data_IF_327433814070
#
_entry.id   IF_327433814070
#
_cell.length_a   1.000
_cell.length_b   1.000
_cell.length_c   1.000
_cell.angle_alpha   90.00
_cell.angle_beta   90.00
_cell.angle_gamma   90.00
#
_symmetry.space_group_name_H-M   'P 1'
#
loop_
_entity.id
_entity.type
_entity.pdbx_description
1 polymer ?
#
# COMPACT_ATOMS: atom_id res chain seq x y z
N UNK A 1 -12.42 -0.72 -11.46
CA UNK A 1 -11.58 -1.94 -10.80
C UNK A 1 -11.31 -2.27 -9.50
N UNK A 2 -11.22 -1.24 -8.41
CA UNK A 2 -11.34 -1.25 -6.97
C UNK A 2 -12.29 -1.79 -6.51
N UNK A 3 -13.19 -1.81 -6.70
CA UNK A 3 -14.44 -2.27 -6.57
C UNK A 3 -14.59 -3.79 -6.53
N UNK A 4 -14.10 -4.29 -7.31
CA UNK A 4 -13.87 -5.68 -7.64
C UNK A 4 -12.89 -6.55 -7.02
N UNK A 5 -11.48 -6.24 -7.48
CA UNK A 5 -10.72 -6.06 -6.24
C UNK A 5 -11.39 -5.70 -4.41
N UNK A 6 -11.88 -5.64 -4.21
CA UNK A 6 -12.21 -4.98 -2.93
C UNK A 6 -13.65 -6.43 -2.32
N UNK A 7 -14.13 -7.01 -3.66
CA UNK A 7 -15.64 -7.33 -3.73
C UNK A 7 -14.50 -8.77 -3.75
N UNK A 8 -13.81 -9.02 -3.86
CA UNK A 8 -12.76 -10.26 -4.48
C UNK A 8 -12.23 -10.29 -2.60
N UNK A 9 -11.67 -9.48 -2.44
CA UNK A 9 -11.00 -9.26 -0.63
C UNK A 9 -12.07 -9.37 0.52
N UNK A 10 -12.91 -9.60 0.07
CA UNK A 10 -13.99 -9.94 1.43
C UNK A 10 -15.15 -10.94 0.88
N UNK A 11 -15.11 -11.22 -0.30
CA UNK A 11 -15.96 -12.83 -0.65
C UNK A 11 -14.80 -13.73 -0.43
N UNK A 12 -13.51 -13.39 -0.23
CA UNK A 12 -12.76 -14.67 -0.55
C UNK A 12 -12.24 -14.92 1.05
N UNK A 13 -12.13 -13.98 2.13
CA UNK A 13 -12.20 -14.40 3.68
C UNK A 13 -13.53 -15.44 4.06
N UNK A 14 -14.27 -14.45 3.47
CA UNK A 14 -15.83 -14.93 4.15
C UNK A 14 -16.28 -16.54 3.72
N UNK A 15 -16.13 -16.19 2.27
CA UNK A 15 -16.04 -18.39 1.79
C UNK A 15 -14.90 -18.94 2.26
N UNK A 16 -14.02 -18.78 2.60
CA UNK A 16 -12.92 -19.66 3.13
C UNK A 16 -13.25 -19.53 4.72
N UNK A 17 -13.92 -18.99 5.37
CA UNK A 17 -14.28 -18.63 6.84
C UNK A 17 -15.65 -19.68 6.80
N UNK A 18 -16.58 -19.74 6.16
CA UNK A 18 -17.74 -20.39 5.81
C UNK A 18 -17.39 -21.84 5.90
N UNK A 19 -16.63 -22.28 4.35
CA UNK A 19 -16.32 -23.62 4.65
C UNK A 19 -15.06 -24.16 5.39
N UNK A 20 -14.29 -23.21 6.09
CA UNK A 20 -13.55 -24.18 7.27
C UNK A 20 -14.57 -24.10 8.42
N UNK A 21 -15.70 -23.28 8.65
CA UNK A 21 -16.61 -23.72 9.38
C UNK A 21 -17.77 -25.17 9.42
N UNK A 22 -17.78 -25.44 8.00
CA UNK A 22 -18.26 -26.90 7.79
C UNK A 22 -17.75 -28.25 8.60
N UNK A 23 -16.50 -27.85 9.17
CA UNK A 23 -15.96 -29.01 9.46
C UNK A 23 -15.01 -29.98 8.93
N UNK A 24 -14.86 -29.94 7.78
CA UNK A 24 -14.12 -30.69 7.08
C UNK A 24 -13.04 -29.76 6.35
N UNK A 25 -11.97 -30.08 7.34
CA UNK A 25 -10.46 -28.96 6.53
C UNK A 25 -9.86 -29.61 5.47
N UNK A 26 -9.96 -30.24 5.23
CA UNK A 26 -9.42 -31.83 3.87
C UNK A 26 -10.41 -31.15 2.76
N UNK A 27 -11.37 -30.89 2.81
CA UNK A 27 -12.36 -30.69 1.82
C UNK A 27 -12.13 -29.06 1.29
N UNK A 28 -11.66 -27.89 2.71
CA UNK A 28 -11.82 -26.87 2.58
C UNK A 28 -10.38 -26.32 1.61
N UNK A 29 -9.91 -27.27 1.97
CA UNK A 29 -8.08 -27.40 1.20
C UNK A 29 -7.74 -27.46 -0.04
N UNK A 30 -8.51 -28.17 -0.63
CA UNK A 30 -9.01 -28.70 -1.80
C UNK A 30 -9.20 -27.87 -2.40
N UNK A 31 -11.12 -27.19 -2.31
CA UNK A 31 -11.53 -26.16 -2.87
C UNK A 31 -10.81 -24.96 -2.85
N UNK A 32 -10.12 -24.58 -1.81
CA UNK A 32 -9.18 -23.23 -2.08
C UNK A 32 -7.96 -23.26 -3.11
N UNK A 33 -7.48 -24.79 -2.95
CA UNK A 33 -6.64 -25.17 -3.77
C UNK A 33 -7.14 -24.81 -5.41
N UNK A 34 -8.28 -25.31 -5.90
CA UNK A 34 -8.94 -25.57 -7.18
C UNK A 34 -9.30 -23.93 -7.55
N UNK A 35 -9.41 -23.65 -6.78
CA UNK A 35 -9.96 -21.89 -7.14
C UNK A 35 -8.76 -21.26 -6.98
N UNK A 36 -7.83 -21.31 -6.44
CA UNK A 36 -6.28 -20.80 -6.90
C UNK A 36 -6.00 -20.65 -7.92
N UNK A 37 -5.82 -22.60 -8.15
CA UNK A 37 -5.42 -22.73 -9.74
C UNK A 37 -6.34 -22.08 -10.68
N UNK A 38 -8.01 -22.12 -10.63
CA UNK A 38 -8.87 -21.71 -11.79
C UNK A 38 -8.32 -20.21 -12.15
N UNK A 39 -8.10 -19.43 -10.37
CA UNK A 39 -7.37 -18.07 -10.71
C UNK A 39 -6.16 -17.51 -12.09
N UNK A 40 -5.29 -18.45 -11.93
CA UNK A 40 -4.18 -18.20 -12.66
C UNK A 40 -4.96 -18.49 -13.95
N UNK A 41 -5.69 -19.35 -14.22
CA UNK A 41 -6.16 -19.20 -15.97
C UNK A 41 -6.66 -18.36 -16.03
N UNK A 42 -7.24 -17.39 -15.50
CA UNK A 42 -8.27 -16.59 -15.84
C UNK A 42 -7.17 -15.13 -15.63
N UNK A 43 -6.40 -15.15 -14.83
CA UNK A 43 -4.96 -14.19 -14.93
C UNK A 43 -4.26 -13.99 -16.36
N UNK A 44 -3.84 -15.59 -16.63
CA UNK A 44 -3.43 -15.89 -17.85
C UNK A 44 -4.26 -14.97 -19.17
N UNK A 45 -5.48 -15.20 -18.95
CA UNK A 45 -6.59 -14.88 -20.12
C UNK A 45 -6.26 -13.91 -20.42
N UNK A 46 -6.41 -12.71 -19.19
CA UNK A 46 -6.54 -11.65 -19.24
C UNK A 46 -5.50 -10.55 -19.64
N UNK A 47 -4.44 -11.18 -18.82
CA UNK A 47 -3.02 -10.55 -19.08
C UNK A 47 -2.62 -10.80 -20.75
N UNK A 48 -3.00 -12.18 -21.84
CA UNK A 48 -2.93 -12.10 -23.12
C UNK A 48 -3.81 -11.13 -23.46
N UNK A 49 -5.17 -10.53 -23.32
CA UNK A 49 -5.97 -10.07 -23.32
C UNK A 49 -5.62 -8.34 -23.51
N UNK A 50 -4.90 -7.95 -22.50
CA UNK A 50 -3.74 -6.64 -22.57
C UNK A 50 -3.04 -6.70 -23.21
N UNK A 51 -2.05 -7.62 -23.64
CA UNK A 51 -0.96 -7.83 -23.90
C UNK A 51 -1.26 -7.86 -25.27
N UNK A 52 -2.63 -7.90 -26.24
CA UNK A 52 -3.08 -7.88 -27.96
C UNK A 52 -3.58 -6.66 -27.80
N UNK A 53 -4.35 -6.07 -26.55
CA UNK A 53 -4.99 -4.66 -26.79
C UNK A 53 -4.13 -3.39 -26.75
N UNK A 54 -3.11 -4.01 -25.89
CA UNK A 54 -1.65 -2.70 -25.89
C UNK A 54 -0.28 -2.99 -25.92
N UNK A 55 -0.44 -3.30 -27.98
CA UNK A 55 1.32 -3.14 -28.20
C UNK A 55 2.30 -2.37 -27.50
N UNK A 56 1.76 -1.10 -27.25
CA UNK A 56 3.03 -0.67 -26.54
C UNK A 56 4.08 -1.13 -25.37
N UNK A 57 3.51 -1.79 -24.62
CA UNK A 57 4.18 -2.55 -23.52
C UNK A 57 5.33 -3.99 -24.21
N UNK A 58 5.00 -4.39 -25.24
CA UNK A 58 5.88 -5.20 -26.04
C UNK A 58 7.40 -4.60 -27.04
N UNK A 59 6.93 -3.30 -26.60
CA UNK A 59 7.78 -2.10 -27.57
C UNK A 59 8.85 -1.96 -26.42
N UNK A 60 8.78 -1.50 -25.68
CA UNK A 60 9.49 -0.51 -24.44
C UNK A 60 11.54 -1.51 -24.29
N UNK A 61 10.69 -2.83 -24.65
CA UNK A 61 12.61 -3.36 -24.55
C UNK A 61 13.21 -3.23 -26.06
N UNK A 62 12.37 -3.18 -27.23
CA UNK A 62 12.83 -2.69 -28.62
C UNK A 62 13.77 -1.43 -28.40
N UNK A 63 13.28 -0.20 -27.91
CA UNK A 63 13.64 1.11 -28.22
C UNK A 63 14.54 1.50 -26.55
N UNK A 64 14.59 0.62 -25.93
CA UNK A 64 15.55 0.22 -24.92
C UNK A 64 16.61 -0.19 -25.00
N UNK A 65 16.75 -1.16 -25.27
CA UNK A 65 17.75 -2.30 -26.38
C UNK A 65 18.73 -1.23 -27.64
N UNK A 66 17.88 -0.76 -28.54
CA UNK A 66 18.33 0.24 -29.63
C UNK A 66 18.90 1.36 -28.79
N UNK A 67 18.78 1.87 -28.13
CA UNK A 67 19.27 3.00 -27.15
C UNK A 67 20.77 2.47 -26.30
N UNK A 68 20.71 1.32 -25.51
CA UNK A 68 21.95 0.50 -25.40
C UNK A 68 23.04 0.26 -26.19
N UNK A 69 22.52 -0.09 -27.72
CA UNK A 69 23.26 -0.58 -28.26
C UNK A 69 23.31 0.32 -29.52
N UNK A 70 22.64 1.85 -29.46
CA UNK A 70 23.66 2.65 -30.17
C UNK A 70 25.07 3.52 -29.54
N UNK A 71 24.36 3.27 -27.98
CA UNK A 71 25.46 4.10 -27.01
C UNK A 71 26.53 3.25 -26.95
N UNK A 72 26.39 1.79 -27.11
CA UNK A 72 28.07 0.98 -26.68
C UNK A 72 28.77 0.83 -28.70
N UNK A 73 27.67 1.31 -29.60
CA UNK A 73 28.74 1.88 -30.69
C UNK A 73 29.42 2.97 -30.61
N UNK A 74 28.96 3.54 -29.90
CA UNK A 74 29.20 4.55 -30.32
C UNK A 74 30.61 5.29 -29.03
N UNK A 75 30.38 4.65 -28.25
CA UNK A 75 31.73 4.38 -27.10
C UNK A 75 32.98 3.65 -27.77
N UNK A 76 32.28 2.80 -28.43
CA UNK A 76 33.56 1.99 -29.06
C UNK A 76 34.63 2.51 -30.87
N UNK A 77 33.46 3.69 -31.01
CA UNK A 77 34.57 3.99 -32.20
C UNK A 77 35.10 5.26 -31.59
N UNK A 78 34.77 5.64 -30.37
CA UNK A 78 35.38 6.51 -30.06
C UNK A 78 36.80 6.39 -29.27
N UNK A 79 36.91 4.95 -28.93
CA UNK A 79 38.14 4.59 -28.39
C UNK A 79 38.71 4.03 -29.00
N UNK A 80 38.80 3.20 -30.18
CA UNK A 80 39.60 2.93 -31.16
C UNK A 80 40.49 3.67 -31.62
N UNK A 81 40.42 5.30 -31.92
CA UNK A 81 41.19 6.30 -32.17
C UNK A 81 42.42 6.72 -30.96
N UNK A 82 41.96 6.56 -30.01
CA UNK A 82 43.39 6.46 -28.85
C UNK A 82 44.48 5.27 -28.32
N UNK A 83 43.88 4.46 -29.31
CA UNK A 83 45.32 3.51 -28.76
C UNK A 83 46.22 3.24 -29.83
N UNK A 84 46.90 4.16 -30.50
CA UNK A 84 48.27 3.95 -31.48
C UNK A 84 49.41 3.66 -30.29
N UNK A 85 49.69 3.00 -29.61
CA UNK A 85 51.26 2.99 -28.94
C UNK A 85 51.04 1.74 -27.66
N UNK A 86 51.96 0.73 -28.11
CA UNK A 86 52.59 -0.36 -27.23
C UNK A 86 52.76 -1.55 -27.72
N UNK A 87 53.72 -1.66 -28.35
CA UNK A 87 54.55 -3.17 -28.57
C UNK A 87 54.46 -4.25 -27.66
N UNK A 88 54.16 -5.50 -28.47
CA UNK A 88 54.53 -6.97 -28.26
C UNK A 88 53.67 -7.44 -26.91
N UNK A 89 54.01 -8.97 -26.98
CA UNK A 89 54.28 -9.89 -27.86
C UNK A 89 53.10 -11.31 -27.78
N UNK A 90 53.61 -12.47 -28.03
CA UNK A 90 52.89 -13.15 -27.70
C UNK A 90 51.58 -14.22 -27.07
N UNK A 91 50.53 -14.58 -28.08
CA UNK A 91 49.87 -15.99 -28.24
C UNK A 91 49.61 -16.91 -27.18
N UNK A 92 48.14 -17.25 -27.41
CA UNK A 92 47.91 -19.01 -27.10
C UNK A 92 46.54 -18.91 -25.82
N UNK A 93 45.68 -19.40 -26.39
CA UNK A 93 45.47 -21.02 -25.38
C UNK A 93 43.80 -20.68 -24.66
N UNK A 94 43.36 -21.27 -25.73
CA UNK A 94 41.34 -22.13 -25.01
C UNK A 94 41.31 -22.35 -23.35
N UNK A 95 39.60 -22.29 -23.57
CA UNK A 95 38.73 -22.76 -22.49
C UNK A 95 38.77 -22.53 -21.30
N UNK A 96 37.46 -22.26 -20.32
CA UNK A 96 37.21 -23.24 -19.71
C UNK A 96 36.47 -22.27 -18.22
N UNK A 97 35.42 -22.34 -17.87
CA UNK A 97 34.67 -22.13 -16.71
C UNK A 97 34.29 -21.21 -15.91
N UNK A 98 33.27 -21.16 -15.55
CA UNK A 98 32.05 -20.75 -14.27
C UNK A 98 32.56 -20.11 -13.44
N UNK A 99 32.70 -18.17 -13.29
CA UNK A 99 32.25 -18.04 -11.57
C UNK A 99 31.01 -17.03 -11.59
N UNK A 100 30.37 -17.36 -10.90
CA UNK A 100 29.18 -17.06 -10.67
C UNK A 100 30.02 -15.98 -9.47
N UNK A 101 29.80 -14.85 -9.90
CA UNK A 101 30.13 -13.80 -8.71
C UNK A 101 29.46 -12.44 -8.86
N UNK A 102 28.19 -12.48 -8.48
CA UNK A 102 27.66 -11.24 -8.28
C UNK A 102 28.09 -10.64 -6.32
N UNK A 103 28.68 -9.98 -7.03
CA UNK A 103 29.49 -8.94 -5.83
C UNK A 103 28.44 -8.41 -5.19
N UNK A 104 28.13 -8.32 -3.95
CA UNK A 104 26.93 -7.78 -3.16
C UNK A 104 27.04 -6.16 -3.18
N UNK A 105 27.83 -5.39 -3.60
CA UNK A 105 28.24 -4.51 -3.96
C UNK A 105 27.23 -3.56 -5.16
N UNK A 106 27.12 -4.48 -5.62
CA UNK A 106 26.01 -3.82 -6.68
C UNK A 106 24.59 -3.88 -6.47
N UNK A 107 24.66 -4.50 -5.75
CA UNK A 107 22.70 -4.24 -5.18
C UNK A 107 22.85 -2.74 -4.08
N UNK A 108 23.61 -2.43 -3.16
CA UNK A 108 23.80 -1.31 -2.40
C UNK A 108 24.11 -0.02 -3.66
N UNK A 109 24.79 -0.33 -4.85
CA UNK A 109 25.41 0.73 -5.77
C UNK A 109 23.66 1.01 -6.38
N UNK A 110 22.79 0.47 -6.54
CA UNK A 110 21.68 0.23 -7.01
C UNK A 110 20.57 0.77 -6.66
N UNK A 111 20.67 0.62 -5.12
CA UNK A 111 19.51 1.24 -4.33
C UNK A 111 19.98 2.79 -3.90
N UNK A 112 21.05 2.67 -3.91
CA UNK A 112 21.53 4.05 -3.76
C UNK A 112 21.33 4.85 -4.90
N UNK A 113 21.48 4.39 -6.34
CA UNK A 113 20.68 5.24 -7.74
C UNK A 113 19.42 5.28 -7.27
N UNK A 114 18.60 4.06 -6.92
CA UNK A 114 16.96 4.77 -6.98
C UNK A 114 16.84 5.77 -5.67
N UNK A 115 17.52 5.44 -4.60
CA UNK A 115 17.65 6.45 -3.66
C UNK A 115 18.01 8.10 -4.11
N UNK A 116 18.92 8.18 -5.17
CA UNK A 116 19.32 9.24 -5.97
C UNK A 116 18.29 9.88 -7.16
N UNK A 117 17.29 9.37 -7.06
CA UNK A 117 16.31 9.80 -7.84
C UNK A 117 15.36 11.00 -7.83
N UNK A 118 15.91 11.84 -7.01
CA UNK A 118 15.41 13.34 -6.69
C UNK A 118 14.22 13.40 -7.71
N UNK A 119 14.38 13.09 -9.05
CA UNK A 119 13.06 13.74 -9.89
C UNK A 119 11.33 13.32 -9.58
N UNK A 120 11.46 11.60 -8.87
CA UNK A 120 9.85 11.29 -8.68
C UNK A 120 9.27 11.45 -7.86
N UNK A 121 10.28 12.07 -6.42
CA UNK A 121 9.85 12.25 -5.29
C UNK A 121 9.57 13.68 -5.40
N UNK A 122 10.30 14.47 -5.98
CA UNK A 122 9.82 16.08 -6.66
C UNK A 122 8.77 15.78 -7.66
N UNK A 123 8.87 15.24 -8.63
CA UNK A 123 7.33 15.36 -9.68
C UNK A 123 6.10 14.80 -8.93
N UNK A 124 6.41 13.93 -7.41
CA UNK A 124 4.87 13.59 -6.69
C UNK A 124 4.67 15.01 -5.58
N UNK A 125 5.39 15.39 -5.07
CA UNK A 125 5.52 16.69 -4.09
C UNK A 125 5.00 17.94 -5.25
N UNK A 126 5.03 17.84 -6.58
CA UNK A 126 5.09 18.86 -7.35
C UNK A 126 3.19 18.93 -7.60
N UNK A 127 2.60 17.45 -7.46
CA UNK A 127 1.16 17.43 -7.78
C UNK A 127 -0.01 18.00 -6.52
N UNK A 128 -1.01 19.02 -7.24
CA UNK A 128 -1.92 19.70 -6.65
C UNK A 128 -2.55 18.87 -5.41
N UNK A 129 -2.38 17.57 -5.75
CA UNK A 129 -2.82 16.55 -4.46
C UNK A 129 -2.02 15.56 -3.64
N UNK A 130 -0.61 16.13 -3.44
CA UNK A 130 0.26 15.65 -2.87
C UNK A 130 0.24 15.71 -1.07
N UNK A 131 -0.42 16.76 -0.87
CA UNK A 131 -1.04 16.74 0.69
C UNK A 131 -2.02 15.79 0.95
N UNK A 132 -2.79 15.05 0.30
CA UNK A 132 -3.81 14.17 1.01
C UNK A 132 -3.62 13.01 0.59
N UNK A 133 -2.39 13.06 -0.30
CA UNK A 133 -1.41 11.42 -0.02
C UNK A 133 -0.59 11.10 0.74
N UNK A 134 -0.42 12.19 1.32
CA UNK A 134 0.57 12.38 2.63
C UNK A 134 -0.31 12.07 3.57
N UNK A 135 -1.25 12.44 3.42
CA UNK A 135 -2.51 12.14 4.94
C UNK A 135 -2.74 10.64 4.77
N UNK A 136 -3.39 10.34 3.78
CA UNK A 136 -3.38 8.82 2.87
C UNK A 136 -2.03 8.36 3.93
N UNK A 137 -0.84 8.28 3.49
CA UNK A 137 0.35 7.74 3.78
C UNK A 137 -0.24 7.77 5.43
N UNK A 138 -0.22 8.76 6.46
CA UNK A 138 0.07 8.80 7.73
C UNK A 138 -1.28 7.65 8.07
N UNK A 139 -2.22 7.39 7.64
CA UNK A 139 -3.73 6.48 7.82
C UNK A 139 -2.90 4.88 8.32
N UNK A 140 -1.57 4.86 7.20
CA UNK A 140 -1.17 3.88 7.45
C UNK A 140 -0.50 3.63 8.53
N UNK A 141 -0.53 4.48 8.81
CA UNK A 141 1.04 4.30 10.58
C UNK A 141 -0.29 4.23 11.60
N UNK A 142 -1.31 4.26 11.21
CA UNK A 142 -2.55 3.80 12.68
C UNK A 142 -2.54 2.35 12.83
N UNK A 143 -2.13 2.46 13.81
CA UNK A 143 -2.01 0.50 14.33
C UNK A 143 -3.36 0.31 15.06
N UNK A 144 -4.18 1.37 15.35
CA UNK A 144 -5.52 0.61 15.67
C UNK A 144 -6.00 0.57 15.07
N UNK A 145 -5.78 -1.04 14.26
CA UNK A 145 -6.52 -1.29 13.20
C UNK A 145 -6.86 -3.28 13.68
N UNK A 146 -7.31 -4.08 13.50
CA UNK A 146 -7.19 -5.84 13.34
C UNK A 146 -6.14 -6.18 12.58
N UNK A 147 -4.62 -5.36 13.11
CA UNK A 147 -3.73 -6.46 12.70
C UNK A 147 -2.82 -6.81 13.62
N UNK A 148 -1.56 -7.29 13.85
CA UNK A 148 -1.09 -8.20 14.60
C UNK A 148 -0.96 -7.32 16.34
N UNK A 149 -0.38 -6.02 15.67
CA UNK A 149 -0.36 -5.53 17.12
C UNK A 149 -1.80 -5.36 18.10
N UNK A 150 -2.46 -4.78 17.90
CA UNK A 150 -3.94 -4.68 18.17
C UNK A 150 -4.79 -6.29 18.67
N UNK A 151 -4.61 -7.43 18.00
CA UNK A 151 -4.48 -8.60 18.40
C UNK A 151 -3.61 -8.95 19.42
N UNK A 152 -2.32 -8.99 19.45
CA UNK A 152 -1.94 -9.05 20.56
C UNK A 152 -1.77 -8.48 22.12
N UNK A 153 -2.45 -7.35 21.58
CA UNK A 153 -3.05 -6.38 22.66
C UNK A 153 -4.74 -6.98 23.42
N UNK A 154 -5.46 -7.70 22.59
CA UNK A 154 -6.30 -7.64 22.99
C UNK A 154 -6.46 -9.14 23.64
N UNK A 155 -5.59 -10.53 22.88
CA UNK A 155 -5.03 -11.69 23.56
C UNK A 155 -4.15 -11.27 24.91
N UNK A 156 -3.53 -10.50 25.19
CA UNK A 156 -3.07 -10.02 26.50
C UNK A 156 -4.18 -9.55 27.80
N UNK A 157 -5.30 -8.48 26.97
CA UNK A 157 -5.96 -8.51 27.80
C UNK A 157 -7.10 -9.60 28.19
N UNK A 158 -6.89 -11.06 27.74
CA UNK A 158 -7.90 -11.70 28.24
C UNK A 158 -8.69 -11.90 27.26
N UNK A 159 -9.13 -11.52 25.65
CA UNK A 159 -10.14 -11.69 24.80
C UNK A 159 -9.49 -12.90 24.30
N UNK A 160 -10.58 -13.75 24.05
CA UNK A 160 -10.43 -14.87 23.32
C UNK A 160 -10.29 -14.78 21.81
N UNK A 161 -9.33 -15.68 21.34
CA UNK A 161 -9.03 -15.68 19.66
C UNK A 161 -10.75 -15.85 18.49
N UNK A 162 -11.18 -16.66 19.32
CA UNK A 162 -12.87 -16.62 18.35
C UNK A 162 -13.41 -15.76 18.24
N UNK A 163 -13.19 -14.80 19.58
CA UNK A 163 -13.97 -13.06 19.38
C UNK A 163 -13.28 -12.16 18.28
N UNK A 164 -11.90 -12.35 18.76
CA UNK A 164 -11.63 -10.97 18.09
C UNK A 164 -11.56 -11.39 16.39
N UNK A 165 -11.33 -12.81 15.84
CA UNK A 165 -11.99 -13.76 14.66
C UNK A 165 -13.47 -12.54 13.97
N UNK A 166 -13.95 -13.05 15.01
CA UNK A 166 -15.69 -12.49 14.50
C UNK A 166 -15.69 -10.52 14.14
N UNK A 167 -14.79 -10.21 15.38
CA UNK A 167 -14.84 -8.90 15.74
C UNK A 167 -14.14 -8.19 14.10
N UNK A 168 -13.27 -8.68 14.07
CA UNK A 168 -11.92 -8.84 12.48
C UNK A 168 -13.32 -8.85 11.51
N UNK A 169 -13.93 -9.86 11.44
CA UNK A 169 -14.69 -10.27 10.63
C UNK A 169 -15.70 -9.18 10.09
N UNK A 170 -16.69 -8.70 11.62
CA UNK A 170 -17.39 -7.20 11.75
C UNK A 170 -17.24 -6.08 11.33
N UNK A 171 -15.71 -6.16 11.16
CA UNK A 171 -15.00 -4.61 11.01
C UNK A 171 -14.87 -4.94 9.35
N UNK A 172 -14.14 -6.00 8.48
CA UNK A 172 -14.50 -5.77 7.20
C UNK A 172 -16.14 -5.90 6.62
N UNK A 173 -16.67 -6.00 7.16
CA UNK A 173 -18.47 -6.17 6.71
C UNK A 173 -18.41 -4.35 6.51
N UNK A 174 -18.24 -4.00 7.97
CA UNK A 174 -18.54 -2.42 8.45
C UNK A 174 -17.35 -1.48 6.96
N UNK A 175 -16.28 -2.07 6.60
CA UNK A 175 -15.26 -1.43 5.73
C UNK A 175 -16.00 -1.28 4.28
N UNK A 176 -16.52 -2.72 4.10
CA UNK A 176 -17.59 -2.77 2.75
C UNK A 176 -18.72 -1.78 3.17
N UNK A 177 -19.35 -1.58 3.48
CA UNK A 177 -20.23 -0.40 3.76
C UNK A 177 -19.54 1.21 3.39
N UNK A 178 -18.14 0.97 3.86
CA UNK A 178 -18.23 2.26 3.67
C UNK A 178 -17.77 2.33 2.01
N UNK A 179 -17.46 1.60 1.25
CA UNK A 179 -17.55 1.76 -0.09
C UNK A 179 -18.88 2.22 -1.01
N UNK A 180 -20.56 1.85 -0.18
CA UNK A 180 -21.78 1.82 -0.89
C UNK A 180 -21.57 3.54 -0.34
N UNK A 181 -20.95 4.04 0.84
CA UNK A 181 -21.25 5.18 1.59
C UNK A 181 -20.46 6.07 0.82
N UNK A 182 -19.20 5.40 -0.08
CA UNK A 182 -18.60 6.19 -0.87
C UNK A 182 -19.66 6.57 -2.10
N UNK A 183 -20.04 5.81 -2.59
CA UNK A 183 -20.88 5.54 -4.01
C UNK A 183 -21.86 6.61 -4.37
N UNK A 184 -22.64 6.90 -3.19
CA UNK A 184 -23.67 7.35 -2.30
C UNK A 184 -23.35 8.97 -2.14
N UNK A 185 -22.12 8.80 -1.67
CA UNK A 185 -21.53 10.52 -1.39
C UNK A 185 -20.68 11.16 -2.70
N UNK A 186 -20.40 10.60 -3.46
CA UNK A 186 -19.31 10.62 -4.20
C UNK A 186 -20.89 11.29 -5.47
N UNK A 187 -21.73 10.60 -5.70
CA UNK A 187 -23.14 10.91 -6.28
C UNK A 187 -23.89 12.14 -6.15
N UNK A 188 -23.15 12.67 -4.45
CA UNK A 188 -24.28 13.66 -4.02
C UNK A 188 -23.27 15.16 -3.59
N UNK A 189 -22.58 15.27 -3.54
CA UNK A 189 -20.89 15.74 -3.16
C UNK A 189 -19.77 15.42 -3.97
N UNK A 190 -19.31 17.14 -4.39
CA UNK A 190 -17.98 16.56 -4.61
C UNK A 190 -16.63 15.27 -4.08
N UNK A 191 -15.91 14.95 -4.47
CA UNK A 191 -14.85 13.81 -4.08
C UNK A 191 -13.99 14.73 -3.16
N UNK A 192 -13.63 15.89 -3.17
CA UNK A 192 -12.78 16.53 -1.92
C UNK A 192 -13.93 16.75 -0.55
N UNK A 193 -15.14 16.82 -0.72
CA UNK A 193 -16.07 16.89 0.83
C UNK A 193 -15.99 15.41 1.15
N UNK A 194 -16.02 14.20 -0.02
CA UNK A 194 -16.48 13.54 0.42
C UNK A 194 -15.19 12.49 1.33
N UNK A 195 -14.11 13.37 0.56
CA UNK A 195 -12.70 13.02 2.21
C UNK A 195 -12.79 13.60 3.15
N UNK A 196 -12.96 14.91 2.90
CA UNK A 196 -13.59 15.46 4.03
C UNK A 196 -14.25 14.90 4.99
N UNK A 197 -15.59 14.61 4.81
CA UNK A 197 -16.38 14.23 6.25
C UNK A 197 -15.98 12.45 6.12
N UNK A 198 -15.19 11.74 5.78
CA UNK A 198 -14.90 10.42 5.82
C UNK A 198 -13.70 10.40 6.44
N UNK A 199 -12.59 11.49 6.49
CA UNK A 199 -11.34 11.65 7.58
C UNK A 199 -11.72 12.34 8.97
N UNK A 200 -12.71 12.84 8.84
CA UNK A 200 -13.24 13.19 10.32
C UNK A 200 -14.41 12.37 10.73
N UNK A 201 -14.88 11.90 10.52
CA UNK A 201 -15.93 10.40 10.88
C UNK A 201 -14.72 9.38 11.07
N UNK A 202 -14.18 9.23 10.89
CA UNK A 202 -12.84 8.09 11.30
C UNK A 202 -11.52 8.94 12.41
N UNK A 203 -11.59 10.37 12.61
CA UNK A 203 -11.09 10.82 13.62
C UNK A 203 -12.33 10.90 14.95
N UNK A 204 -13.24 11.40 14.90
CA UNK A 204 -14.40 10.79 15.46
C UNK A 204 -14.21 9.41 16.33
N UNK A 205 -14.58 8.55 15.26
CA UNK A 205 -14.55 7.11 15.58
C UNK A 205 -13.17 7.04 16.49
N UNK A 206 -11.87 7.06 16.05
CA UNK A 206 -10.78 6.70 16.57
C UNK A 206 -10.56 7.49 18.01
N UNK A 207 -11.52 8.89 18.51
CA UNK A 207 -11.50 9.65 19.55
C UNK A 207 -11.83 8.46 20.34
N UNK A 208 -12.77 7.88 20.08
CA UNK A 208 -14.00 7.25 20.93
C UNK A 208 -12.92 6.27 21.36
N UNK A 209 -11.72 5.31 20.87
CA UNK A 209 -10.72 4.58 21.45
C UNK A 209 -9.66 5.00 22.11
N UNK A 210 -9.63 6.33 21.64
CA UNK A 210 -8.69 7.38 22.47
C UNK A 210 -8.67 7.40 23.85
N UNK A 211 -9.97 7.74 23.47
CA UNK A 211 -10.78 8.00 25.05
C UNK A 211 -10.76 6.82 26.28
N UNK A 212 -10.78 5.29 25.61
CA UNK A 212 -10.66 4.53 26.32
C UNK A 212 -9.28 3.99 27.39
N UNK A 213 -9.08 4.95 26.74
CA UNK A 213 -7.27 4.32 27.84
C UNK A 213 -7.54 5.52 29.13
N UNK A 214 -8.46 6.59 29.29
CA UNK A 214 -8.92 6.83 30.55
C UNK A 214 -10.17 6.17 31.10
N UNK A 215 -10.63 5.20 30.87
CA UNK A 215 -11.62 4.36 31.76
C UNK A 215 -10.49 3.45 32.58
N UNK A 216 -11.29 3.59 33.98
CA UNK A 216 -10.86 2.47 34.37
C UNK A 216 -11.53 1.13 34.58
N UNK A 217 -12.38 1.32 33.97
CA UNK A 217 -13.50 -0.18 34.14
C UNK A 217 -12.95 -0.99 32.74
N UNK A 218 -12.06 -2.35 32.66
CA UNK A 218 -11.52 -2.94 31.87
C UNK A 218 -12.61 -3.41 30.82
N UNK A 219 -14.01 -3.45 31.21
CA UNK A 219 -14.75 -4.00 30.34
C UNK A 219 -15.52 -2.90 29.52
N UNK A 220 -15.81 -1.79 29.87
CA UNK A 220 -15.87 -0.34 29.30
C UNK A 220 -15.10 0.13 28.16
N UNK A 221 -13.68 0.25 28.46
CA UNK A 221 -12.06 0.34 28.10
C UNK A 221 -12.52 -0.41 26.96
N UNK A 222 -11.80 -1.68 26.82
CA UNK A 222 -12.03 -2.44 25.92
C UNK A 222 -13.40 -2.30 24.73
N UNK A 223 -14.80 -2.36 24.96
CA UNK A 223 -16.01 -1.94 24.14
C UNK A 223 -15.63 -0.72 23.64
N UNK A 224 -14.85 0.36 24.31
CA UNK A 224 -15.05 1.72 23.63
C UNK A 224 -14.09 1.58 22.50
N UNK A 225 -12.48 0.62 22.76
CA UNK A 225 -11.51 0.58 21.87
C UNK A 225 -11.82 -0.49 20.94
N UNK A 226 -12.68 -1.05 21.12
CA UNK A 226 -12.51 -2.13 19.64
C UNK A 226 -13.91 -1.32 18.70
N UNK A 227 -15.27 -0.68 19.41
CA UNK A 227 -16.07 0.23 19.05
C UNK A 227 -15.75 0.64 18.01
N UNK A 228 -14.77 1.35 18.52
CA UNK A 228 -14.27 2.52 17.83
C UNK A 228 -12.97 2.57 16.23
N UNK A 229 -12.46 1.38 16.50
CA UNK A 229 -11.90 0.98 16.01
C UNK A 229 -12.58 0.41 14.65
N UNK A 230 -13.48 -0.74 14.95
CA UNK A 230 -14.71 -0.98 13.80
C UNK A 230 -15.56 -0.26 13.14
N UNK A 231 -15.91 0.87 14.11
CA UNK A 231 -17.08 2.16 13.37
C UNK A 231 -15.91 2.88 11.99
N UNK A 232 -14.93 3.43 12.91
CA UNK A 232 -14.17 3.97 12.41
C UNK A 232 -13.62 3.74 10.45
N UNK A 233 -13.58 2.22 10.14
CA UNK A 233 -13.10 1.69 8.89
C UNK A 233 -14.26 2.25 7.90
N UNK A 234 -15.65 2.65 7.85
CA UNK A 234 -16.44 3.40 7.12
C UNK A 234 -15.38 5.11 6.75
N UNK A 235 -14.97 5.52 7.55
CA UNK A 235 -14.07 6.87 6.96
C UNK A 235 -12.93 6.04 6.32
N UNK A 236 -11.89 5.58 6.99
CA UNK A 236 -10.46 4.83 6.43
C UNK A 236 -11.13 4.13 4.76
N UNK A 237 -11.97 3.37 4.92
CA UNK A 237 -12.28 3.15 3.27
C UNK A 237 -13.13 4.04 2.30
N UNK A 238 -13.60 4.90 2.77
CA UNK A 238 -14.34 6.34 1.99
C UNK A 238 -13.10 7.39 1.74
N UNK A 239 -12.80 7.41 2.91
CA UNK A 239 -11.09 8.42 2.38
C UNK A 239 -10.47 7.31 1.35
N UNK A 240 -9.57 6.60 1.41
CA UNK A 240 -8.91 5.91 0.76
C UNK A 240 -9.27 5.81 -0.70
N UNK A 241 -10.56 5.34 -0.76
CA UNK A 241 -11.55 5.30 -2.40
C UNK A 241 -11.22 6.81 -2.95
N UNK A 242 -11.41 7.74 -1.71
CA UNK A 242 -11.68 9.89 -2.33
C UNK A 242 -10.45 9.67 -2.73
N UNK A 243 -9.11 9.67 -2.47
CA UNK A 243 -7.99 10.10 -2.47
C UNK A 243 -7.42 9.81 -3.73
N UNK A 244 -8.02 8.13 -3.81
CA UNK A 244 -7.58 7.31 -4.74
C UNK A 244 -8.31 7.84 -6.38
N UNK A 245 -9.32 8.52 -6.24
CA UNK A 245 -9.69 8.90 -7.46
C UNK A 245 -9.42 10.39 -7.43
N UNK A 246 -9.14 10.72 -6.63
CA UNK A 246 -8.70 12.44 -7.01
C UNK A 246 -7.67 11.96 -7.72
N UNK A 247 -6.47 11.36 -7.24
CA UNK A 247 -5.10 10.66 -8.38
C UNK A 247 -5.52 10.86 -9.10
N UNK A 248 -6.36 9.66 -9.47
CA UNK A 248 -6.45 9.81 -10.95
C UNK A 248 -7.24 10.78 -11.55
N UNK A 249 -8.04 11.41 -11.31
CA UNK A 249 -8.57 12.75 -12.05
C UNK A 249 -7.73 13.65 -12.17
N UNK A 250 -6.46 14.30 -11.19
CA UNK A 250 -6.13 15.44 -11.06
C UNK A 250 -4.23 14.80 -11.52
N UNK A 251 -4.53 14.09 -11.79
CA UNK A 251 -2.65 13.31 -12.68
C UNK A 251 -2.53 12.89 -13.54
N UNK A 252 -1.79 13.55 -14.64
CA UNK A 252 -1.74 13.53 -15.89
C UNK A 252 -1.19 11.86 -15.89
N UNK A 253 -1.97 11.18 -17.18
CA UNK A 253 -1.41 9.82 -17.49
C UNK A 253 0.32 9.17 -17.84
N UNK A 254 0.75 10.23 -18.30
CA UNK A 254 2.21 9.95 -18.61
C UNK A 254 2.66 9.95 -16.93
N UNK A 255 2.44 10.42 -15.84
CA UNK A 255 3.42 10.09 -14.92
C UNK A 255 2.26 9.85 -13.93
N UNK A 256 1.60 9.46 -13.67
CA UNK A 256 0.49 8.72 -12.97
C UNK A 256 1.56 7.52 -12.46
N UNK A 257 1.65 6.87 -13.50
CA UNK A 257 2.41 5.17 -12.58
C UNK A 257 3.75 5.49 -12.02
N UNK A 258 4.25 7.01 -11.80
CA UNK A 258 5.32 7.85 -11.50
C UNK A 258 4.97 8.16 -9.87
N UNK A 259 3.94 8.93 -10.04
CA UNK A 259 3.02 9.50 -8.71
C UNK A 259 2.31 7.82 -7.71
N UNK A 260 1.52 6.93 -8.81
CA UNK A 260 1.49 5.94 -7.76
C UNK A 260 2.34 4.87 -6.97
N UNK A 261 3.72 4.81 -7.62
CA UNK A 261 4.69 4.33 -7.32
C UNK A 261 4.81 4.81 -5.75
N UNK A 262 5.50 5.89 -6.07
CA UNK A 262 6.18 7.05 -4.62
C UNK A 262 4.92 6.79 -3.24
N UNK A 263 3.27 7.30 -4.40
CA UNK A 263 2.28 7.13 -2.92
C UNK A 263 2.38 5.66 -2.16
N UNK A 264 2.78 4.58 -3.21
CA UNK A 264 2.46 3.42 -2.34
C UNK A 264 3.69 2.81 -1.57
N UNK A 265 5.25 3.53 -2.05
CA UNK A 265 6.43 3.55 -1.48
C UNK A 265 5.90 4.22 0.55
N UNK A 266 5.48 5.94 0.45
CA UNK A 266 5.31 5.84 1.11
C UNK A 266 4.26 5.70 2.56
N UNK A 267 3.32 4.60 1.64
CA UNK A 267 2.05 3.81 2.64
C UNK A 267 3.04 2.65 2.80
N UNK A 268 4.35 2.02 2.45
CA UNK A 268 4.30 1.15 2.84
C UNK A 268 5.42 1.56 3.78
N UNK A 269 6.50 2.90 3.74
CA UNK A 269 6.87 3.40 4.91
C UNK A 269 6.50 3.39 5.96
N UNK A 270 5.21 4.21 6.28
CA UNK A 270 4.65 4.33 7.45
C UNK A 270 3.98 3.23 8.06
N UNK A 271 3.48 2.14 7.04
CA UNK A 271 3.39 0.71 7.22
C UNK A 271 4.48 0.55 8.46
N UNK A 272 5.65 0.12 7.44
CA UNK A 272 6.94 -0.17 8.26
C UNK A 272 7.50 0.38 9.69
N UNK A 273 7.12 1.67 9.70
CA UNK A 273 7.33 2.46 10.98
C UNK A 273 6.53 2.55 12.10
N UNK A 274 5.04 1.77 11.63
CA UNK A 274 4.42 1.18 12.61
C UNK A 274 4.72 -0.37 13.08
N UNK A 275 4.88 -0.87 12.57
CA UNK A 275 5.87 -2.30 12.71
C UNK A 275 7.16 -2.30 13.58
N UNK A 276 8.10 -1.23 13.14
CA UNK A 276 9.16 -0.91 13.75
C UNK A 276 8.73 -0.06 15.25
N UNK A 277 7.81 0.38 15.68
CA UNK A 277 7.31 0.85 16.60
C UNK A 277 6.79 -0.79 17.91
N UNK A 278 6.03 -1.10 16.63
CA UNK A 278 6.18 -2.27 17.28
C UNK A 278 7.09 -3.23 18.27
N UNK A 279 8.57 -3.08 17.85
CA UNK A 279 9.54 -3.85 17.56
C UNK A 279 10.09 -2.75 19.29
N UNK A 280 10.19 -1.83 19.20
CA UNK A 280 10.47 -0.84 20.13
C UNK A 280 9.85 -0.60 21.25
N UNK A 281 8.83 -1.09 21.32
CA UNK A 281 8.11 -1.06 22.19
C UNK A 281 7.17 -2.46 22.53
N UNK A 282 8.07 -3.69 22.97
CA UNK A 282 7.33 -4.82 22.35
C UNK A 282 6.14 -5.15 23.89
N UNK A 283 6.50 -3.88 24.90
CA UNK A 283 5.75 -4.30 26.07
C UNK A 283 3.92 -3.93 26.02
N UNK A 284 3.34 -5.07 26.21
CA UNK A 284 1.68 -4.48 26.00
C UNK A 284 1.16 -3.72 27.05
N UNK A 285 2.04 -3.28 28.17
CA UNK A 285 1.70 -2.26 29.08
C UNK A 285 1.73 -0.87 28.15
N UNK A 286 2.62 -0.70 27.00
CA UNK A 286 3.06 0.34 26.92
C UNK A 286 1.92 0.85 25.60
N UNK A 287 0.55 0.19 25.04
CA UNK A 287 -0.09 0.06 24.29
C UNK A 287 -0.62 1.49 24.36
N UNK A 288 -0.84 2.23 25.17
CA UNK A 288 -0.92 3.55 24.81
C UNK A 288 -0.38 4.64 24.21
N UNK A 289 1.03 3.94 23.64
CA UNK A 289 1.83 4.63 22.53
C UNK A 289 1.32 4.51 21.49
N UNK A 290 0.79 3.32 20.73
CA UNK A 290 0.66 3.06 19.87
C UNK A 290 -1.01 4.02 19.61
N UNK A 291 -1.35 4.08 20.55
CA UNK A 291 -3.38 4.83 20.65
C UNK A 291 -3.01 6.10 20.47
N UNK A 292 -1.78 7.02 21.14
CA UNK A 292 -1.93 7.91 21.07
C UNK A 292 -1.25 8.44 19.09
N UNK A 293 -0.27 7.37 19.18
CA UNK A 293 0.55 7.35 17.78
C UNK A 293 -0.48 7.46 16.70
N UNK A 294 -1.09 6.63 16.64
CA UNK A 294 -2.34 6.05 15.75
C UNK A 294 -3.05 7.87 15.82
N UNK A 295 -3.84 7.89 16.83
CA UNK A 295 -4.41 8.88 16.81
C UNK A 295 -4.14 10.35 16.35
N UNK A 296 -2.93 10.66 16.72
CA UNK A 296 -2.21 11.71 16.41
C UNK A 296 -1.86 11.92 14.81
N UNK A 297 -1.64 10.65 14.40
CA UNK A 297 -1.47 10.82 12.91
C UNK A 297 -2.69 10.84 11.66
N UNK A 298 -3.31 10.39 12.22
CA UNK A 298 -5.04 10.93 11.73
C UNK A 298 -5.37 11.93 11.99
N UNK A 299 -5.41 12.90 13.12
CA UNK A 299 -5.39 14.62 13.28
C UNK A 299 -4.78 15.08 12.39
N UNK A 300 -2.91 14.67 12.19
CA UNK A 300 -2.30 15.38 11.63
C UNK A 300 -3.10 15.05 9.74
N UNK A 301 -3.38 14.20 9.43
CA UNK A 301 -4.23 13.57 8.47
C UNK A 301 -4.90 14.53 8.02
N UNK A 302 -5.74 14.79 8.89
CA UNK A 302 -7.42 15.11 8.90
C UNK A 302 -7.11 17.31 8.19
N UNK A 303 -5.86 17.21 9.39
CA UNK A 303 -5.42 18.79 9.05
C UNK A 303 -5.14 18.83 7.59
N UNK A 304 -3.60 18.03 7.47
CA UNK A 304 -3.28 18.20 5.88
C UNK A 304 -4.23 18.33 4.66
N UNK A 305 -5.27 16.83 5.33
CA UNK A 305 -6.27 17.29 4.16
C UNK A 305 -7.92 18.37 3.96
N UNK A 306 -7.34 19.10 5.10
CA UNK A 306 -8.38 19.94 4.67
C UNK A 306 -7.82 21.90 4.41
N UNK A 307 -6.43 21.97 4.99
CA UNK A 307 -5.82 22.98 4.50
C UNK A 307 -5.01 22.57 2.96
N UNK A 308 -4.24 21.28 3.06
CA UNK A 308 -3.76 20.89 1.63
C UNK A 308 -4.42 20.45 0.37
N UNK A 309 -5.60 20.37 0.64
CA UNK A 309 -6.63 19.67 -0.19
C UNK A 309 -7.99 20.54 -0.79
N UNK A 310 -8.85 20.31 0.78
CA UNK A 310 -10.33 21.08 0.85
C UNK A 310 -10.03 22.22 0.55
N UNK A 311 -9.37 23.23 1.42
CA UNK A 311 -9.34 25.10 1.07
C UNK A 311 -9.20 25.17 -0.17
N UNK A 312 -7.90 24.57 -0.90
CA UNK A 312 -7.28 25.17 -1.98
C UNK A 312 -8.57 24.86 -3.32
N UNK A 313 -9.19 23.56 -3.22
CA UNK A 313 -9.60 22.86 -4.14
C UNK A 313 -11.09 24.01 -4.22
N UNK A 314 -11.57 24.65 -3.11
CA UNK A 314 -12.82 25.35 -3.31
C UNK A 314 -12.54 26.90 -3.40
N UNK A 315 -11.14 26.99 -3.76
CA UNK A 315 -10.98 28.46 -4.12
C UNK A 315 -10.98 28.57 -5.41
N UNK A 316 -10.93 27.33 -6.39
CA UNK A 316 -10.87 27.40 -7.84
C UNK A 316 -12.22 27.36 -8.55
#
# INVERSE_FOLDING_TARGET
MKQIDLSCKIIAPALAGGLVATGDLRFTAAAVGVLNFLSIIVEYSCTEMIYKVTPRFASKNASVRQAQNGNYKSNNLTNSQHNQNGNGDHSNGEEGVISSGANNDDGWCCLMKILKQDGMLKTYFQQPIAAGGVALSLLYLNILTFGSIMTAYLVFRGVRMDVIGTLRGISCAIGLLGTVAFHFSAARISLEATGLWAIILQFICLSVSYYSLFVTDNYWSLFMLISGVCASRIGLWVFDISISQLMQEMVAEEVRGVVGGVQNSLNAMLGLLAYALGMLFPDPKEFHIYVVTGFSAVGVAMLLWFFGVYLKMRQK
#
